data_IF_033751313943
#
_entry.id   IF_033751313943
#
_cell.length_a   1.000
_cell.length_b   1.000
_cell.length_c   1.000
_cell.angle_alpha   90.00
_cell.angle_beta   90.00
_cell.angle_gamma   90.00
#
_symmetry.space_group_name_H-M   'P 1'
#
loop_
_entity.id
_entity.type
_entity.pdbx_description
1 polymer ?
#
# COMPACT_ATOMS: atom_id res chain seq x y z
N UNK A 1 12.38 8.71 22.63
CA UNK A 1 12.96 8.72 21.63
C UNK A 1 12.31 7.73 20.71
N UNK A 2 11.45 6.43 21.00
CA UNK A 2 10.21 6.44 20.21
C UNK A 2 8.40 6.59 20.52
N UNK A 3 7.95 6.83 19.94
CA UNK A 3 6.20 6.42 20.12
C UNK A 3 5.68 4.95 19.65
N UNK A 4 4.72 4.40 20.55
CA UNK A 4 4.40 2.97 20.15
C UNK A 4 2.59 3.46 20.18
N UNK A 5 1.99 3.22 19.33
CA UNK A 5 1.07 2.92 19.12
C UNK A 5 0.30 1.25 19.51
N UNK A 6 -0.27 1.45 19.97
CA UNK A 6 -0.88 0.17 21.09
C UNK A 6 -2.33 0.20 20.12
N UNK A 7 -2.69 -1.30 19.73
CA UNK A 7 -4.30 -1.26 19.40
C UNK A 7 -5.20 -0.81 20.44
N UNK A 8 -5.88 0.04 19.93
CA UNK A 8 -6.83 0.72 20.87
C UNK A 8 -8.51 0.49 19.48
N UNK A 9 -9.27 -0.21 20.55
CA UNK A 9 -10.77 0.13 20.14
C UNK A 9 -11.09 1.17 19.93
N UNK A 10 -11.15 2.28 19.49
CA UNK A 10 -11.92 3.43 19.91
C UNK A 10 -11.24 4.29 19.14
N UNK A 11 -11.41 5.80 19.86
CA UNK A 11 -10.91 7.00 19.21
C UNK A 11 -9.25 7.32 19.22
N UNK A 12 -9.21 6.89 17.93
CA UNK A 12 -8.00 7.23 17.56
C UNK A 12 -7.46 8.70 17.59
N UNK A 13 -6.09 9.30 17.36
CA UNK A 13 -5.36 10.71 17.61
C UNK A 13 -6.14 11.35 16.75
N UNK A 14 -6.40 12.47 17.50
CA UNK A 14 -6.57 13.82 17.01
C UNK A 14 -6.38 14.44 15.81
N UNK A 15 -6.33 14.57 14.72
CA UNK A 15 -5.79 16.09 13.56
C UNK A 15 -4.51 16.55 14.22
N UNK A 16 -5.11 17.14 15.41
CA UNK A 16 -4.37 17.88 16.24
C UNK A 16 -2.48 17.13 16.68
N UNK A 17 -3.27 15.92 17.02
CA UNK A 17 -2.43 14.78 17.61
C UNK A 17 -1.43 14.69 16.40
N UNK A 18 -2.13 13.92 15.65
CA UNK A 18 -1.59 13.49 14.26
C UNK A 18 -0.53 14.38 13.92
N UNK A 19 -0.63 15.68 13.43
CA UNK A 19 0.14 16.85 12.92
C UNK A 19 1.43 17.27 14.05
N UNK A 20 1.03 17.21 15.52
CA UNK A 20 2.36 16.86 16.50
C UNK A 20 3.00 15.81 16.33
N UNK A 21 2.92 15.07 15.91
CA UNK A 21 3.15 13.22 15.87
C UNK A 21 4.19 13.60 14.60
N UNK A 22 3.54 14.13 13.25
CA UNK A 22 4.18 14.46 12.37
C UNK A 22 5.24 15.67 12.45
N UNK A 23 5.58 16.38 13.33
CA UNK A 23 6.26 17.25 13.56
C UNK A 23 7.71 16.74 13.81
N UNK A 24 7.29 16.09 15.01
CA UNK A 24 8.49 15.34 15.83
C UNK A 24 8.88 14.20 14.80
N UNK A 25 8.58 13.70 14.12
CA UNK A 25 9.20 12.58 12.82
C UNK A 25 10.27 13.80 12.42
N UNK A 26 9.45 14.20 11.64
CA UNK A 26 10.08 15.28 10.57
C UNK A 26 11.23 16.21 11.04
N UNK A 27 11.59 16.25 12.39
CA UNK A 27 12.64 16.69 13.09
C UNK A 27 13.88 15.50 13.17
N UNK A 28 13.41 14.36 13.00
CA UNK A 28 14.55 13.47 12.84
C UNK A 28 14.87 12.87 14.22
N UNK A 29 14.01 13.16 15.16
CA UNK A 29 14.59 12.88 16.58
C UNK A 29 14.08 11.67 17.01
N UNK A 30 12.78 11.38 16.27
CA UNK A 30 11.52 10.22 16.52
C UNK A 30 11.56 8.88 15.19
N UNK A 31 11.21 7.86 16.01
CA UNK A 31 11.04 7.06 15.38
C UNK A 31 9.27 6.67 15.93
N UNK A 32 8.78 5.46 15.42
CA UNK A 32 7.31 5.14 15.65
C UNK A 32 7.11 3.32 15.64
N UNK A 33 6.27 3.04 16.54
CA UNK A 33 6.55 1.47 16.40
C UNK A 33 4.86 1.37 16.36
N UNK A 34 4.20 0.76 15.06
CA UNK A 34 2.88 0.89 15.26
C UNK A 34 2.14 -0.69 15.22
N UNK A 35 1.81 -1.18 16.49
CA UNK A 35 1.03 -2.38 16.48
C UNK A 35 -0.31 -2.08 15.97
N UNK A 36 -0.55 -2.99 15.38
CA UNK A 36 -1.69 -3.24 14.28
C UNK A 36 -2.63 -4.47 15.01
N UNK A 37 -4.26 -4.19 15.95
CA UNK A 37 -4.55 -5.57 15.69
C UNK A 37 -6.45 -5.01 16.15
N UNK A 38 -7.10 -5.82 15.48
CA UNK A 38 -8.70 -5.49 15.10
C UNK A 38 -8.27 -4.91 14.16
N UNK A 39 -7.57 -3.31 13.56
CA UNK A 39 -8.46 -2.59 12.84
C UNK A 39 -8.06 -2.60 11.37
N UNK A 40 -7.16 -3.69 11.01
CA UNK A 40 -6.54 -3.70 9.97
C UNK A 40 -7.47 -5.21 8.54
N UNK A 41 -8.05 -5.52 9.50
CA UNK A 41 -8.92 -7.04 8.98
C UNK A 41 -10.12 -6.08 8.04
N UNK A 42 -10.23 -6.18 6.36
CA UNK A 42 -10.59 -5.08 6.10
C UNK A 42 -11.13 -6.14 4.39
N UNK A 43 -12.79 -5.64 4.01
CA UNK A 43 -12.31 -6.33 2.61
C UNK A 43 -12.01 -5.70 1.53
N UNK A 44 -11.90 -6.32 0.45
CA UNK A 44 -11.09 -5.67 -0.73
C UNK A 44 -11.53 -4.40 -1.32
N UNK A 45 -13.21 -4.41 -0.94
CA UNK A 45 -13.70 -2.54 -1.12
C UNK A 45 -13.80 -1.96 -0.42
N UNK A 46 -12.86 -1.95 0.69
CA UNK A 46 -12.84 -1.19 1.76
C UNK A 46 -14.53 -1.27 2.84
N UNK A 47 -14.97 -2.62 2.65
CA UNK A 47 -15.89 -2.56 3.58
C UNK A 47 -15.08 -3.08 5.10
N UNK A 48 -15.87 -2.36 5.88
CA UNK A 48 -15.63 -3.33 7.73
C UNK A 48 -15.63 -4.12 7.61
N UNK A 49 -15.26 -5.17 8.09
CA UNK A 49 -14.65 -6.67 8.17
C UNK A 49 -14.85 -6.90 9.87
N UNK A 50 -15.45 -8.44 9.90
CA UNK A 50 -15.59 -8.44 11.50
C UNK A 50 -14.07 -9.19 11.82
N UNK A 51 -12.80 -8.73 12.83
CA UNK A 51 -11.86 -9.44 13.12
C UNK A 51 -12.51 -10.35 13.91
N UNK A 52 -11.26 -11.36 13.74
CA UNK A 52 -12.09 -12.94 14.66
C UNK A 52 -11.10 -13.82 14.63
N UNK A 53 -11.09 -14.78 16.00
CA UNK A 53 -9.96 -15.38 16.31
C UNK A 53 -9.24 -15.99 15.36
N UNK A 54 -9.53 -16.77 14.17
CA UNK A 54 -9.11 -16.96 12.85
C UNK A 54 -7.72 -15.79 12.52
N UNK A 55 -8.48 -14.54 12.39
CA UNK A 55 -7.66 -13.23 12.27
C UNK A 55 -6.29 -12.85 12.83
N UNK A 56 -7.02 -13.37 14.51
CA UNK A 56 -5.92 -13.22 15.54
C UNK A 56 -4.62 -14.21 15.18
N UNK A 57 -4.60 -15.67 15.10
CA UNK A 57 -4.03 -16.54 14.81
C UNK A 57 -3.18 -16.23 13.30
N UNK A 58 -3.58 -15.47 12.39
CA UNK A 58 -3.68 -15.39 11.07
C UNK A 58 -1.99 -14.00 11.80
N UNK A 59 -2.31 -12.73 12.24
CA UNK A 59 -1.82 -12.16 13.11
C UNK A 59 -0.87 -12.20 14.19
N UNK A 60 -0.71 -13.23 15.22
CA UNK A 60 0.35 -13.94 15.45
C UNK A 60 1.53 -14.92 14.51
N UNK A 61 1.03 -15.66 13.81
CA UNK A 61 1.83 -16.37 13.20
C UNK A 61 2.48 -15.49 12.39
N UNK A 62 2.04 -13.74 11.67
CA UNK A 62 2.71 -13.19 11.10
C UNK A 62 3.86 -12.39 11.86
N UNK A 63 3.45 -11.70 12.94
CA UNK A 63 4.65 -12.08 13.67
C UNK A 63 5.82 -12.45 13.83
N UNK A 64 5.63 -13.84 13.77
CA UNK A 64 6.76 -15.32 14.37
C UNK A 64 7.23 -15.41 12.85
N UNK A 65 7.80 -14.65 11.50
CA UNK A 65 8.29 -15.36 10.69
C UNK A 65 10.29 -14.78 10.53
N UNK A 66 10.50 -15.23 9.84
CA UNK A 66 12.21 -15.04 9.06
C UNK A 66 12.49 -13.68 8.98
N UNK A 67 12.59 -12.19 9.77
CA UNK A 67 12.38 -10.61 9.34
C UNK A 67 14.00 -10.29 8.68
N UNK A 68 14.92 -11.59 8.57
CA UNK A 68 16.31 -11.69 7.88
C UNK A 68 15.87 -11.85 6.65
N UNK A 69 15.05 -13.41 6.33
CA UNK A 69 14.41 -13.40 4.73
C UNK A 69 13.33 -12.98 4.27
N UNK A 70 12.79 -11.79 4.90
CA UNK A 70 11.57 -11.28 5.12
C UNK A 70 12.42 -9.81 4.35
N UNK A 71 13.53 -8.94 5.04
CA UNK A 71 14.24 -7.82 4.57
C UNK A 71 15.04 -8.63 3.37
N UNK A 72 16.24 -9.52 3.49
CA UNK A 72 16.69 -9.79 1.70
C UNK A 72 15.87 -9.59 0.64
N UNK A 73 14.52 -10.40 0.88
CA UNK A 73 13.38 -10.54 -0.17
C UNK A 73 12.86 -8.96 -0.28
N UNK A 74 12.57 -8.36 0.16
CA UNK A 74 12.25 -6.79 0.23
C UNK A 74 13.44 -5.60 -0.53
N UNK A 75 14.88 -6.33 -0.41
CA UNK A 75 15.68 -5.55 -1.00
C UNK A 75 16.04 -5.94 -2.46
N UNK A 76 15.35 -7.23 -2.64
CA UNK A 76 15.37 -7.61 -3.64
C UNK A 76 14.68 -6.93 -4.86
N UNK A 77 13.47 -6.87 -4.63
CA UNK A 77 12.24 -6.23 -5.13
C UNK A 77 12.61 -4.81 -4.94
N UNK A 78 13.07 -4.06 -3.92
CA UNK A 78 13.19 -2.72 -4.18
C UNK A 78 14.67 -2.55 -5.19
N UNK A 79 15.52 -3.35 -5.50
CA UNK A 79 16.13 -3.67 -6.34
C UNK A 79 15.76 -3.34 -7.61
N UNK A 80 14.91 -4.43 -8.01
CA UNK A 80 13.55 -5.07 -9.16
C UNK A 80 13.03 -3.37 -9.33
N UNK A 81 12.49 -2.90 -8.95
CA UNK A 81 11.68 -1.70 -8.47
C UNK A 81 12.64 -0.62 -9.68
N UNK A 82 13.66 -0.27 -8.77
CA UNK A 82 14.78 0.25 -9.55
C UNK A 82 15.28 0.34 -10.53
N UNK A 83 15.28 -0.83 -10.83
CA UNK A 83 16.03 -1.35 -12.65
C UNK A 83 15.43 -0.81 -13.74
N UNK A 84 13.53 -0.31 -13.93
CA UNK A 84 13.16 -0.02 -14.59
C UNK A 84 11.27 0.49 -14.56
N UNK A 85 11.02 0.50 -15.67
CA UNK A 85 9.62 1.08 -15.44
C UNK A 85 8.85 -1.07 -14.39
N UNK A 86 7.78 -0.32 -13.68
CA UNK A 86 7.32 -1.20 -13.22
C UNK A 86 6.39 -0.94 -14.16
N UNK A 87 5.13 -2.21 -13.88
CA UNK A 87 3.48 -2.79 -14.82
C UNK A 87 3.20 -3.50 -13.79
N UNK A 88 2.05 -3.05 -13.50
CA UNK A 88 0.97 -3.80 -12.17
C UNK A 88 -0.29 -4.01 -13.51
N UNK A 89 -0.85 -5.18 -13.73
CA UNK A 89 -2.09 -5.76 -14.37
C UNK A 89 -2.99 -6.56 -13.69
N UNK A 90 -4.32 -6.35 -13.67
CA UNK A 90 -5.28 -7.41 -13.67
C UNK A 90 -6.14 -7.79 -14.25
N UNK A 91 -6.72 -9.16 -14.27
CA UNK A 91 -7.65 -10.03 -14.87
C UNK A 91 -8.66 -9.11 -15.27
N UNK A 92 -8.99 -7.98 -14.21
CA UNK A 92 -10.61 -6.63 -14.56
C UNK A 92 -9.92 -5.74 -15.66
N UNK A 93 -8.78 -6.07 -15.97
CA UNK A 93 -8.03 -4.78 -17.07
C UNK A 93 -7.39 -3.59 -16.54
N UNK A 94 -7.28 -3.29 -15.48
CA UNK A 94 -6.04 -2.80 -14.63
C UNK A 94 -4.58 -2.97 -16.07
N UNK A 95 -3.88 -1.91 -15.92
CA UNK A 95 -2.67 -1.73 -16.58
C UNK A 95 -2.21 -0.30 -16.31
N UNK A 96 -1.69 -0.66 -15.48
CA UNK A 96 -1.11 0.89 -15.01
C UNK A 96 1.14 0.58 -15.00
N UNK A 97 1.47 2.10 -15.23
CA UNK A 97 2.73 1.93 -15.38
C UNK A 97 3.35 2.89 -14.99
N UNK A 98 4.62 2.88 -14.43
CA UNK A 98 5.53 3.96 -13.73
C UNK A 98 7.21 3.58 -13.60
N UNK A 99 7.79 4.40 -13.39
CA UNK A 99 9.28 4.51 -12.40
C UNK A 99 9.02 4.90 -11.17
N UNK A 100 9.83 4.29 -10.13
CA UNK A 100 10.58 5.26 -8.95
C UNK A 100 11.72 6.03 -8.83
N UNK A 101 12.47 5.73 -9.21
CA UNK A 101 13.88 6.54 -9.51
C UNK A 101 14.39 5.64 -8.45
N UNK A 102 15.33 6.85 -7.84
CA UNK A 102 15.71 7.20 -6.89
C UNK A 102 14.81 7.78 -5.37
N UNK A 103 13.42 7.74 -5.19
CA UNK A 103 12.74 7.56 -4.52
C UNK A 103 13.04 6.81 -3.78
N UNK A 104 12.48 7.64 -2.50
CA UNK A 104 13.06 6.66 -0.98
C UNK A 104 11.49 5.32 -0.91
N UNK A 105 12.17 4.34 -0.70
CA UNK A 105 11.24 3.52 -0.56
C UNK A 105 10.99 2.83 1.45
N UNK A 106 9.88 2.72 1.76
CA UNK A 106 9.41 2.55 3.18
C UNK A 106 9.52 0.83 3.31
N UNK A 107 10.44 0.69 3.67
CA UNK A 107 10.90 -1.13 3.91
C UNK A 107 10.07 -1.52 5.30
N UNK A 108 8.98 -1.79 5.58
CA UNK A 108 8.55 -2.82 6.55
C UNK A 108 8.79 -3.77 7.03
N UNK A 109 10.32 -4.15 7.20
CA UNK A 109 10.39 -5.15 7.57
C UNK A 109 10.87 -5.41 9.77
N UNK A 110 10.56 -4.96 10.02
CA UNK A 110 10.13 -5.16 11.08
C UNK A 110 11.51 -3.83 11.73
N UNK A 111 12.30 -3.74 11.32
CA UNK A 111 13.61 -3.28 11.98
C UNK A 111 13.01 -1.53 12.67
N UNK A 112 13.10 -1.84 13.68
CA UNK A 112 12.39 -0.31 14.17
C UNK A 112 13.72 0.17 15.09
N UNK A 113 14.95 -0.27 15.00
CA UNK A 113 15.96 0.29 15.58
C UNK A 113 16.70 2.06 15.44
N UNK A 114 17.30 2.47 16.46
CA UNK A 114 17.38 3.51 16.26
C UNK A 114 18.75 3.54 15.23
N UNK A 115 19.64 2.44 14.92
CA UNK A 115 20.66 2.84 14.13
C UNK A 115 19.55 3.32 12.45
N UNK A 116 18.48 1.83 12.37
CA UNK A 116 17.84 1.67 11.19
C UNK A 116 17.23 3.37 10.87
N UNK A 117 16.75 4.17 12.05
CA UNK A 117 16.02 4.79 11.47
C UNK A 117 17.07 6.37 11.45
N UNK A 118 18.36 6.62 11.59
CA UNK A 118 19.23 7.25 11.17
C UNK A 118 19.34 7.38 9.56
N UNK A 119 18.81 6.48 9.08
CA UNK A 119 19.09 6.76 7.35
C UNK A 119 17.51 6.82 6.72
N UNK A 120 16.72 7.53 7.61
CA UNK A 120 15.03 7.44 7.36
C UNK A 120 15.30 8.69 6.36
N UNK A 121 14.81 8.51 4.99
CA UNK A 121 15.06 10.05 4.39
C UNK A 121 13.64 10.62 3.80
N UNK A 122 12.42 10.06 4.49
CA UNK A 122 11.06 10.64 4.23
C UNK A 122 9.68 10.17 5.66
N UNK A 123 8.88 10.38 6.39
CA UNK A 123 8.11 10.80 7.25
C UNK A 123 7.78 9.29 7.95
N UNK A 124 7.58 8.72 6.88
CA UNK A 124 7.09 7.10 6.96
C UNK A 124 8.11 5.93 6.95
N UNK A 125 9.16 6.30 6.87
CA UNK A 125 10.54 5.55 6.99
C UNK A 125 10.96 5.66 8.30
N UNK A 126 10.30 6.34 9.14
CA UNK A 126 10.17 6.29 10.47
C UNK A 126 9.71 5.34 11.26
N UNK A 127 8.62 4.44 10.61
CA UNK A 127 7.51 4.35 11.35
C UNK A 127 7.54 2.56 10.91
N UNK A 128 7.66 1.51 11.82
CA UNK A 128 7.55 0.89 11.74
C UNK A 128 6.14 0.05 12.19
N UNK A 129 5.36 -0.89 11.43
CA UNK A 129 4.17 -1.07 11.67
C UNK A 129 3.99 -2.94 11.49
N UNK A 130 3.60 -3.28 12.91
CA UNK A 130 3.79 -4.54 12.75
C UNK A 130 1.85 -5.19 13.10
N UNK A 131 1.51 -6.33 12.07
CA UNK A 131 2.95 -6.98 11.63
C UNK A 131 3.20 -6.75 9.90
N UNK A 132 4.75 -6.69 10.10
CA UNK A 132 5.56 -5.67 9.29
C UNK A 132 5.29 -6.70 7.98
N UNK A 133 5.73 -6.48 6.52
CA UNK A 133 5.52 -7.27 5.56
C UNK A 133 5.63 -6.25 4.25
N UNK A 134 5.38 -4.90 4.04
CA UNK A 134 5.23 -4.36 2.38
C UNK A 134 6.66 -3.32 2.41
N UNK A 135 7.01 -3.37 1.00
CA UNK A 135 7.52 -2.23 0.76
C UNK A 135 6.29 -1.07 0.15
N UNK A 136 6.89 -0.13 0.39
CA UNK A 136 5.64 1.29 -0.09
C UNK A 136 6.31 2.73 -0.72
N UNK A 137 6.27 2.76 -1.91
CA UNK A 137 6.94 3.94 -2.44
C UNK A 137 6.05 4.70 -3.27
N UNK A 138 5.87 6.81 -3.25
CA UNK A 138 5.23 7.37 -3.95
C UNK A 138 6.34 6.92 -5.68
N UNK A 139 5.58 6.43 -6.48
CA UNK A 139 6.67 6.62 -8.31
C UNK A 139 6.62 8.29 -8.51
N UNK A 140 7.45 7.91 -9.51
CA UNK A 140 7.90 9.15 -10.16
C UNK A 140 6.50 9.95 -10.76
N UNK A 141 5.56 11.13 -10.24
CA UNK A 141 4.21 11.57 -10.54
C UNK A 141 4.50 11.29 -12.00
N UNK A 142 5.33 11.92 -12.60
CA UNK A 142 5.19 12.20 -14.25
C UNK A 142 5.21 10.92 -15.63
N UNK A 143 5.77 9.97 -14.50
CA UNK A 143 5.62 9.05 -15.43
C UNK A 143 4.61 7.65 -15.16
N UNK A 144 3.61 8.25 -14.18
CA UNK A 144 2.44 6.77 -14.01
C UNK A 144 1.57 7.50 -15.12
N UNK A 145 1.65 6.24 -15.60
CA UNK A 145 -0.14 6.66 -17.20
C UNK A 145 -0.33 4.79 -17.15
N UNK A 146 -2.01 4.73 -17.58
CA UNK A 146 -2.27 3.45 -18.02
C UNK A 146 -3.75 3.97 -17.24
N UNK A 147 -4.45 2.44 -16.81
CA UNK A 147 -5.65 2.72 -16.24
C UNK A 147 -5.77 1.86 -15.02
N UNK A 148 -6.44 2.19 -13.94
CA UNK A 148 -7.28 1.14 -12.60
C UNK A 148 -8.29 0.98 -12.70
N UNK A 149 -8.25 -0.50 -12.58
CA UNK A 149 -9.64 -0.88 -12.67
C UNK A 149 -10.15 -1.66 -10.86
N UNK A 150 -11.84 -0.86 -10.93
CA UNK A 150 -11.33 -1.53 -9.24
C UNK A 150 -13.09 -1.95 -9.77
N UNK A 151 -13.41 -3.10 -9.48
CA UNK A 151 -14.95 -3.85 -9.30
C UNK A 151 -15.96 -3.60 -8.45
N UNK A 152 -15.47 -3.19 -7.34
CA UNK A 152 -16.42 -2.68 -6.33
C UNK A 152 -14.95 -1.88 -5.17
N UNK A 153 -15.73 -0.76 -4.81
CA UNK A 153 -15.58 0.28 -3.58
C UNK A 153 -16.52 0.73 -2.85
N UNK A 154 -16.30 0.64 -1.70
CA UNK A 154 -17.18 1.44 -0.76
C UNK A 154 -16.68 2.70 -0.61
N UNK A 155 -17.54 3.86 -1.11
CA UNK A 155 -17.17 4.96 -1.00
C UNK A 155 -18.18 6.14 0.03
N UNK A 156 -18.00 5.70 1.33
CA UNK A 156 -18.38 6.51 2.77
C UNK A 156 -19.43 5.56 2.97
N UNK A 157 -21.11 5.21 2.36
CA UNK A 157 -22.18 4.42 3.23
C UNK A 157 -22.35 3.73 1.60
N UNK A 158 -22.07 3.72 0.52
CA UNK A 158 -22.49 3.83 -1.19
C UNK A 158 -21.28 2.70 -1.59
N UNK A 159 -21.86 1.76 -2.01
CA UNK A 159 -21.09 0.72 -3.23
C UNK A 159 -21.41 1.36 -4.61
N UNK A 160 -20.10 1.30 -5.21
CA UNK A 160 -19.93 2.16 -6.27
C UNK A 160 -18.96 0.54 -6.99
N UNK A 161 -19.67 0.17 -8.18
CA UNK A 161 -19.44 -0.68 -9.23
C UNK A 161 -18.46 -0.53 -10.37
N UNK A 162 -17.58 -1.50 -10.87
CA UNK A 162 -17.01 -1.08 -11.93
C UNK A 162 -16.00 0.51 -12.51
N UNK A 163 -15.22 0.47 -11.24
CA UNK A 163 -14.54 1.77 -11.27
C UNK A 163 -13.45 1.64 -12.44
N UNK A 164 -13.43 2.56 -13.14
CA UNK A 164 -12.05 2.66 -14.19
C UNK A 164 -11.57 4.25 -14.27
N UNK A 165 -10.14 4.32 -13.76
CA UNK A 165 -9.58 5.44 -13.56
C UNK A 165 -8.16 5.47 -14.70
N UNK A 166 -8.55 6.43 -15.22
CA UNK A 166 -7.09 6.45 -16.54
C UNK A 166 -6.17 7.53 -16.42
N UNK A 167 -5.22 7.12 -15.92
CA UNK A 167 -3.79 7.69 -15.61
C UNK A 167 -2.91 8.83 -16.53
N UNK A 168 -2.77 9.79 -17.00
CA UNK A 168 -1.64 10.46 -17.36
C UNK A 168 -0.80 11.77 -16.64
N UNK A 169 0.36 10.99 -16.36
CA UNK A 169 1.36 12.12 -15.93
C UNK A 169 0.92 11.90 -14.15
N UNK A 170 0.89 11.18 -13.31
CA UNK A 170 0.58 10.99 -12.19
C UNK A 170 -1.05 11.26 -12.06
N UNK A 171 -2.09 12.17 -13.16
CA UNK A 171 -3.07 12.42 -12.74
C UNK A 171 -4.43 11.83 -13.27
N UNK A 172 -5.58 11.62 -12.61
CA UNK A 172 -6.75 11.01 -13.18
C UNK A 172 -7.04 11.55 -14.66
N UNK A 173 -7.08 11.71 -16.26
CA UNK A 173 -7.65 12.36 -17.04
C UNK A 173 -8.96 12.25 -17.21
N UNK A 174 -9.53 10.82 -17.12
CA UNK A 174 -10.83 10.02 -17.17
C UNK A 174 -11.36 9.06 -16.08
N UNK A 175 -12.36 9.42 -15.63
CA UNK A 175 -12.85 8.52 -14.74
C UNK A 175 -14.16 7.65 -14.99
N UNK A 176 -14.84 6.73 -14.88
CA UNK A 176 -15.70 6.58 -14.93
C UNK A 176 -16.43 5.44 -13.82
N UNK A 177 -17.90 4.77 -13.82
CA UNK A 177 -18.28 3.75 -12.83
C UNK A 177 -19.30 3.61 -13.75
N UNK A 178 -19.43 1.76 -13.45
CA UNK A 178 -20.86 1.34 -13.59
C UNK A 178 -22.29 1.30 -13.41
N UNK A 179 -22.06 1.30 -11.62
CA UNK A 179 -22.91 2.01 -10.93
C UNK A 179 -22.35 3.38 -10.22
N UNK A 180 -23.44 3.99 -9.44
CA UNK A 180 -22.94 4.89 -8.44
C UNK A 180 -21.87 6.01 -9.24
N UNK A 181 -22.01 6.61 -10.23
CA UNK A 181 -20.92 7.44 -11.06
C UNK A 181 -20.43 8.59 -10.46
N UNK A 182 -21.88 8.90 -10.13
CA UNK A 182 -21.87 10.57 -9.26
C UNK A 182 -21.59 10.14 -8.06
N UNK A 183 -21.56 9.73 -7.30
CA UNK A 183 -21.08 9.20 -5.78
C UNK A 183 -19.26 9.18 -6.29
N UNK A 184 -18.88 8.28 -7.07
CA UNK A 184 -17.45 8.43 -7.41
C UNK A 184 -16.94 9.66 -7.54
N UNK A 185 -17.41 10.31 -9.12
CA UNK A 185 -17.27 11.85 -9.12
C UNK A 185 -17.25 12.86 -7.81
N UNK A 186 -18.01 13.13 -7.08
CA UNK A 186 -18.22 13.72 -6.04
C UNK A 186 -16.75 13.28 -5.12
N UNK A 187 -16.49 12.12 -4.71
CA UNK A 187 -15.39 11.48 -4.24
C UNK A 187 -14.65 12.35 -4.45
N UNK A 188 -14.16 12.09 -5.66
CA UNK A 188 -12.85 12.35 -6.17
C UNK A 188 -12.74 13.94 -6.21
N UNK A 189 -13.52 14.81 -6.43
CA UNK A 189 -13.91 16.47 -6.20
C UNK A 189 -13.50 16.41 -4.72
N UNK A 190 -14.18 16.03 -3.81
CA UNK A 190 -14.00 16.32 -2.28
C UNK A 190 -12.45 17.21 -2.19
N UNK A 191 -11.69 16.38 -2.28
CA UNK A 191 -9.83 16.80 -2.17
C UNK A 191 -9.06 17.02 -3.33
N UNK A 192 -8.64 17.73 -3.69
CA UNK A 192 -8.07 18.05 -5.39
C UNK A 192 -6.72 16.82 -5.18
N UNK A 193 -6.29 16.40 -4.25
CA UNK A 193 -5.47 15.21 -4.01
C UNK A 193 -6.11 13.74 -4.60
N UNK A 194 -7.14 13.56 -4.44
CA UNK A 194 -7.80 12.36 -5.01
C UNK A 194 -7.74 12.33 -6.29
N UNK A 195 -7.69 13.25 -6.90
CA UNK A 195 -7.27 13.09 -8.25
C UNK A 195 -5.90 12.54 -8.82
N UNK A 196 -4.91 12.32 -7.68
CA UNK A 196 -3.75 11.78 -8.43
C UNK A 196 -3.15 10.80 -7.62
N UNK A 197 -2.31 10.15 -8.36
CA UNK A 197 -1.91 8.63 -7.83
C UNK A 197 -0.56 8.94 -6.66
N UNK A 198 -1.12 7.93 -5.53
CA UNK A 198 -0.06 8.38 -4.26
C UNK A 198 0.74 6.93 -4.15
N UNK A 199 0.47 5.58 -4.14
CA UNK A 199 1.60 5.17 -3.29
C UNK A 199 1.40 3.71 -4.29
N UNK A 200 2.57 3.23 -4.89
CA UNK A 200 2.81 1.56 -4.76
C UNK A 200 2.92 1.11 -3.72
N UNK A 201 2.57 -0.33 -3.44
CA UNK A 201 2.42 -0.40 -2.02
C UNK A 201 2.56 -2.38 -2.29
N UNK A 202 3.67 -3.04 -2.42
CA UNK A 202 3.54 -4.24 -2.45
C UNK A 202 4.06 -5.20 -0.95
N UNK A 203 2.85 -5.92 -1.01
CA UNK A 203 2.96 -6.92 0.49
C UNK A 203 3.76 -8.20 0.30
N UNK A 204 4.58 -8.50 1.29
CA UNK A 204 5.61 -9.47 1.08
C UNK A 204 5.49 -10.36 2.43
N UNK A 205 4.85 -10.29 3.26
CA UNK A 205 4.90 -11.20 4.25
C UNK A 205 4.07 -12.35 4.41
N UNK A 206 4.66 -13.30 4.34
CA UNK A 206 4.54 -15.00 4.05
C UNK A 206 3.48 -15.24 5.12
N UNK A 207 2.90 -15.15 6.06
CA UNK A 207 1.74 -15.65 6.93
C UNK A 207 0.83 -14.56 6.68
N UNK A 208 0.47 -13.11 6.43
CA UNK A 208 -0.41 -12.83 6.15
C UNK A 208 -0.99 -13.22 4.66
N UNK A 209 -2.18 -14.08 4.97
CA UNK A 209 -2.86 -14.48 3.68
C UNK A 209 -4.14 -14.41 3.73
N UNK A 210 -4.73 -14.16 2.40
CA UNK A 210 -6.12 -14.49 2.89
C UNK A 210 -6.60 -15.65 3.50
N UNK A 211 -7.18 -16.22 4.08
CA UNK A 211 -7.50 -17.58 4.43
C UNK A 211 -8.52 -18.07 3.62
N UNK A 212 -8.62 -19.35 2.90
CA UNK A 212 -9.32 -20.22 2.07
C UNK A 212 -10.66 -19.91 2.45
N UNK A 213 -11.53 -19.69 1.53
CA UNK A 213 -12.83 -19.15 1.40
C UNK A 213 -12.81 -17.62 2.08
N UNK A 214 -12.57 -16.86 2.39
CA UNK A 214 -12.62 -15.82 2.87
C UNK A 214 -12.46 -14.69 1.57
N UNK A 215 -12.37 -13.65 1.61
CA UNK A 215 -12.40 -12.34 0.76
C UNK A 215 -11.68 -10.82 1.28
N UNK A 216 -11.66 -11.18 2.76
CA UNK A 216 -11.09 -10.16 3.67
C UNK A 216 -9.52 -10.25 3.75
N UNK A 217 -9.03 -9.22 3.65
CA UNK A 217 -7.29 -8.84 3.66
C UNK A 217 -7.04 -8.60 5.26
N UNK A 218 -6.26 -9.74 5.58
CA UNK A 218 -5.12 -9.57 7.19
C UNK A 218 -4.34 -8.31 6.52
N UNK A 219 -4.37 -7.38 8.12
CA UNK A 219 -3.80 -6.23 7.60
C UNK A 219 -3.63 -5.27 6.85
N UNK A 220 -4.74 -4.77 6.28
CA UNK A 220 -3.98 -3.83 5.24
C UNK A 220 -3.36 -4.02 3.60
N UNK A 221 -3.90 -5.40 3.43
CA UNK A 221 -3.08 -5.82 2.37
C UNK A 221 -1.32 -5.90 2.35
N UNK A 222 -0.71 -6.24 3.67
CA UNK A 222 0.72 -6.74 3.62
C UNK A 222 0.95 -7.71 3.35
N UNK A 223 0.14 -8.93 2.89
CA UNK A 223 0.30 -10.26 2.48
C UNK A 223 0.94 -10.23 0.99
N UNK A 224 1.72 -11.25 1.27
CA UNK A 224 2.86 -11.87 0.36
C UNK A 224 1.83 -12.14 -0.88
N UNK A 225 2.11 -10.74 -2.32
CA UNK A 225 1.45 -11.21 -3.30
C UNK A 225 0.34 -9.51 -3.27
N UNK A 226 -0.40 -9.22 -2.21
CA UNK A 226 -1.27 -8.53 -2.07
C UNK A 226 -0.46 -6.99 -2.54
N UNK A 227 -1.44 -6.08 -4.01
CA UNK A 227 -0.67 -5.19 -4.18
C UNK A 227 -1.79 -4.01 -3.44
N UNK A 228 -1.40 -3.02 -2.79
CA UNK A 228 -1.36 -1.74 -2.70
C UNK A 228 -1.64 -0.64 -3.82
N UNK A 229 -2.55 0.13 -4.50
CA UNK A 229 -2.61 1.44 -5.17
C UNK A 229 -3.30 2.44 -4.69
N UNK A 230 -3.06 3.41 -4.53
CA UNK A 230 -3.52 4.94 -3.85
C UNK A 230 -3.91 5.56 -4.42
N UNK A 231 -4.36 7.13 -4.06
CA UNK A 231 -5.13 7.95 -4.47
C UNK A 231 -4.81 8.90 -3.53
N UNK A 232 -4.06 10.23 -3.75
CA UNK A 232 -4.36 11.60 -2.54
C UNK A 232 -3.10 11.78 -2.61
N UNK A 233 -2.92 12.66 -1.23
CA UNK A 233 -1.42 12.92 -0.41
C UNK A 233 -0.67 12.06 -0.89
N UNK A 234 0.85 12.51 -0.96
CA UNK A 234 2.18 11.36 -1.26
C UNK A 234 3.30 11.93 -0.64
N UNK A 235 3.34 13.19 0.09
CA UNK A 235 4.20 13.90 0.59
C UNK A 235 4.79 13.53 1.77
N UNK A 236 4.07 12.22 2.94
CA UNK A 236 5.19 11.48 3.61
C UNK A 236 6.20 10.15 3.39
N UNK A 237 5.51 9.55 1.75
CA UNK A 237 6.28 9.15 1.06
C UNK A 237 7.59 9.79 0.04
N UNK A 238 7.46 11.27 0.26
CA UNK A 238 8.56 11.94 -0.54
C UNK A 238 8.23 12.56 -1.75
N UNK A 239 6.37 12.50 -1.89
CA UNK A 239 6.11 12.77 -3.39
C UNK A 239 5.78 13.86 -3.32
N UNK A 240 5.54 15.05 -4.02
CA UNK A 240 4.80 16.21 -4.95
C UNK A 240 3.70 16.85 -4.34
N UNK A 241 2.47 15.64 -4.14
CA UNK A 241 0.92 15.94 -4.06
C UNK A 241 0.98 16.01 -2.47
N UNK A 242 0.32 17.08 -2.28
CA UNK A 242 -0.75 17.59 -1.16
C UNK A 242 -1.31 17.37 -0.57
N UNK A 243 -2.55 17.05 0.51
CA UNK A 243 -3.64 17.51 0.25
C UNK A 243 -4.28 16.41 1.86
N UNK A 244 -3.99 16.08 2.26
CA UNK A 244 -3.48 15.13 3.68
C UNK A 244 -5.11 14.21 3.69
N UNK A 245 -5.37 13.50 2.70
CA UNK A 245 -6.32 12.52 2.39
C UNK A 245 -5.89 11.11 1.23
N UNK A 246 -6.60 10.01 1.44
CA UNK A 246 -5.81 8.63 1.37
C UNK A 246 -6.74 7.62 1.03
N UNK A 247 -7.17 7.64 -0.43
CA UNK A 247 -7.88 5.97 -0.78
C UNK A 247 -6.82 5.37 -1.01
N UNK A 248 -6.71 3.64 -0.24
CA UNK A 248 -6.18 2.49 -0.63
C UNK A 248 -7.02 2.25 -1.78
N UNK A 249 -6.36 1.44 -2.30
CA UNK A 249 -7.14 0.50 -3.24
C UNK A 249 -6.34 -0.90 -3.19
N UNK A 250 -7.25 -2.24 -3.16
CA UNK A 250 -6.71 -3.56 -3.13
C UNK A 250 -6.54 -4.05 -4.32
N UNK A 251 -5.66 -4.48 -4.10
CA UNK A 251 -5.89 -6.00 -5.30
C UNK A 251 -5.14 -7.31 -4.95
N UNK A 252 -5.82 -8.18 -4.98
CA UNK A 252 -4.72 -9.38 -4.60
C UNK A 252 -4.82 -10.43 -5.84
N UNK A 253 -5.23 -10.33 -7.18
CA UNK A 253 -4.94 -10.84 -8.32
C UNK A 253 -3.98 -10.17 -9.16
N UNK A 254 -3.19 -8.91 -8.56
CA UNK A 254 -2.67 -8.48 -10.06
C UNK A 254 -1.26 -8.99 -10.26
N UNK A 255 -0.84 -9.13 -11.10
CA UNK A 255 0.94 -9.03 -11.66
C UNK A 255 1.54 -7.90 -11.79
N UNK A 256 2.62 -8.12 -11.18
CA UNK A 256 3.96 -7.00 -11.56
C UNK A 256 5.13 -7.24 -11.82
N UNK A 257 5.31 -6.56 -12.96
CA UNK A 257 6.74 -6.54 -13.45
C UNK A 257 7.76 -5.61 -13.05
N UNK A 258 9.04 -5.51 -13.15
CA UNK A 258 9.69 -4.05 -12.92
C UNK A 258 10.99 -4.63 -13.42
N UNK A 259 11.17 -3.59 -14.24
CA UNK A 259 12.86 -3.98 -15.22
C UNK A 259 12.77 -5.49 -15.89
N UNK A 260 12.13 -6.17 -16.56
CA UNK A 260 12.04 -7.17 -16.99
C UNK A 260 11.77 -8.71 -16.46
N UNK A 261 11.94 -7.93 -14.13
CA UNK A 261 11.52 -9.45 -13.67
C UNK A 261 10.31 -9.47 -13.38
N UNK A 262 9.56 -9.96 -12.78
CA UNK A 262 8.67 -10.91 -12.21
C UNK A 262 8.46 -10.91 -10.93
N UNK A 263 7.74 -9.77 -10.44
CA UNK A 263 7.60 -9.84 -9.16
C UNK A 263 6.21 -10.59 -8.40
N UNK A 264 5.06 -10.49 -8.95
CA UNK A 264 4.04 -11.05 -8.66
C UNK A 264 3.61 -11.69 -9.91
N UNK A 265 3.15 -12.89 -9.88
CA UNK A 265 2.20 -13.50 -10.72
C UNK A 265 0.71 -14.09 -9.97
N UNK A 266 -0.26 -13.30 -10.48
CA UNK A 266 -1.87 -13.16 -10.04
C UNK A 266 -2.01 -13.53 -8.61
N UNK A 267 -1.52 -12.44 -8.11
CA UNK A 267 -1.53 -12.28 -6.40
C UNK A 267 -0.28 -13.38 -5.70
N UNK A 268 0.35 -13.90 -6.44
CA UNK A 268 1.14 -14.97 -5.77
C UNK A 268 2.70 -13.85 -5.91
N UNK A 269 3.85 -14.00 -5.03
CA UNK A 269 4.70 -13.52 -5.10
C UNK A 269 5.65 -14.69 -6.16
N UNK A 270 6.52 -13.61 -6.77
CA UNK A 270 7.81 -15.11 -7.71
C UNK A 270 8.94 -15.27 -7.13
N UNK A 271 9.26 -16.39 -7.12
CA UNK A 271 10.22 -17.55 -6.34
C UNK A 271 11.51 -16.69 -7.57
N UNK A 272 12.81 -16.46 -6.82
CA UNK A 272 14.06 -15.88 -7.34
C UNK A 272 13.92 -17.27 -8.49
N UNK A 273 14.02 -16.88 -9.63
CA UNK A 273 14.54 -17.03 -10.85
C UNK A 273 13.94 -17.46 -11.72
N UNK A 274 12.65 -16.74 -11.60
CA UNK A 274 11.86 -16.80 -12.76
C UNK A 274 12.13 -15.88 -13.71
N UNK A 275 12.87 -15.56 -14.59
CA UNK A 275 13.34 -14.94 -16.29
C UNK A 275 11.44 -14.91 -16.86
N UNK A 276 11.12 -14.05 -16.98
CA UNK A 276 9.44 -14.01 -17.93
C UNK A 276 10.02 -14.87 -19.26
N UNK A 277 9.36 -15.79 -19.36
CA UNK A 277 9.03 -16.01 -21.05
C UNK A 277 7.95 -15.02 -21.40
N UNK A 278 7.91 -14.27 -22.20
CA UNK A 278 6.81 -13.59 -22.88
C UNK A 278 5.89 -14.94 -23.55
N UNK A 279 5.45 -14.49 -23.53
CA UNK A 279 4.43 -15.71 -24.21
C UNK A 279 3.27 -14.26 -25.05
#
# INVERSE_FOLDING_TARGET
>A
DIYVWLPTVGVGPSSEQRAALGRWLDSGRGRQIHFHWGDGTIGTNQSPATHTALYDSIYVAALDIDYRALSARMDSAIGALRSGEVRVITPDGTDLRFRIGDRPVTRQDGDASAARMSSAKVRIDREIELPSGAIRVAPLEETVRGTIVIPLLRLGSTDVSGIRLEFDTGRIIRASAATNEAVLRANLLSVEALTHFREFALGMNPRLQIPSGRSELPYYGYGAGAVRLSLGDNSELGGRVKGDFVQWLFFTNASVTAGGSVLVRDGKLATSGSRGQSR
#
